data_IF_005751470318
#
_entry.id   IF_005751470318
#
_cell.length_a   1.000
_cell.length_b   1.000
_cell.length_c   1.000
_cell.angle_alpha   90.00
_cell.angle_beta   90.00
_cell.angle_gamma   90.00
#
_symmetry.space_group_name_H-M   'P 1'
#
loop_
_entity.id
_entity.type
_entity.pdbx_description
1 polymer ?
#
# COMPACT_ATOMS: atom_id res chain seq x y z
N UNK A 1 20.96 -17.10 -18.83
CA UNK A 1 19.63 -17.14 -19.43
C UNK A 1 19.41 -18.02 -19.72
N UNK A 2 19.53 -19.35 -20.09
CA UNK A 2 18.84 -20.53 -20.68
C UNK A 2 17.82 -20.99 -19.38
N UNK A 3 18.56 -21.07 -17.99
CA UNK A 3 18.13 -21.47 -16.73
C UNK A 3 16.67 -20.75 -16.60
N UNK A 4 16.88 -19.67 -16.60
CA UNK A 4 15.66 -18.71 -16.33
C UNK A 4 14.60 -18.61 -17.49
N UNK A 5 14.44 -19.05 -18.67
CA UNK A 5 13.90 -19.69 -19.36
C UNK A 5 13.25 -20.73 -19.53
N UNK A 6 13.49 -21.70 -18.55
CA UNK A 6 13.28 -23.41 -18.43
C UNK A 6 12.07 -23.05 -17.08
N UNK A 7 12.85 -21.86 -16.54
CA UNK A 7 12.00 -21.93 -14.80
C UNK A 7 10.80 -20.86 -14.93
N UNK A 8 10.79 -20.49 -16.11
CA UNK A 8 10.05 -19.41 -16.44
C UNK A 8 8.44 -19.90 -15.93
N UNK A 9 8.11 -20.95 -16.79
CA UNK A 9 6.74 -21.72 -16.52
C UNK A 9 6.38 -21.54 -15.05
N UNK A 10 7.05 -22.52 -14.38
CA UNK A 10 6.86 -22.73 -12.92
C UNK A 10 7.08 -21.62 -12.32
N UNK A 11 7.73 -20.28 -12.30
CA UNK A 11 7.49 -19.08 -11.90
C UNK A 11 6.22 -18.63 -11.74
N UNK A 12 5.92 -18.85 -13.26
CA UNK A 12 3.97 -17.90 -13.23
C UNK A 12 3.07 -18.71 -13.05
N UNK A 13 3.52 -19.94 -12.65
CA UNK A 13 2.58 -20.80 -11.91
C UNK A 13 2.61 -20.40 -10.83
N UNK A 14 3.02 -19.78 -9.90
CA UNK A 14 3.23 -19.54 -8.42
C UNK A 14 3.07 -17.79 -8.41
N UNK A 15 2.83 -16.95 -9.38
CA UNK A 15 2.60 -15.97 -10.21
C UNK A 15 0.99 -15.68 -9.93
N UNK A 16 0.68 -16.65 -10.54
CA UNK A 16 -1.05 -17.11 -10.46
C UNK A 16 -1.55 -17.66 -8.89
N UNK A 17 -1.39 -17.77 -7.91
CA UNK A 17 -1.36 -18.66 -6.69
C UNK A 17 -0.94 -16.97 -6.11
N UNK A 18 -0.13 -16.14 -6.61
CA UNK A 18 -0.26 -14.55 -5.59
C UNK A 18 -1.17 -13.83 -6.06
N UNK A 19 -1.83 -14.04 -7.47
CA UNK A 19 -3.21 -13.00 -7.78
C UNK A 19 -4.17 -13.22 -7.09
N UNK A 20 -4.34 -15.24 -6.59
CA UNK A 20 -5.61 -15.62 -5.59
C UNK A 20 -5.27 -15.07 -4.15
N UNK A 21 -4.22 -14.69 -3.97
CA UNK A 21 -3.85 -14.09 -2.44
C UNK A 21 -3.54 -12.38 -2.44
N UNK A 22 -3.85 -12.35 -3.68
CA UNK A 22 -4.42 -10.72 -3.94
C UNK A 22 -2.66 -10.38 -3.79
N UNK A 23 -1.50 -10.74 -4.08
CA UNK A 23 0.14 -10.33 -3.78
C UNK A 23 0.60 -9.88 -5.16
N UNK A 24 -0.05 -8.44 -5.31
CA UNK A 24 -0.47 -8.28 -6.82
C UNK A 24 1.02 -7.65 -7.97
N UNK A 25 2.11 -6.53 -6.82
CA UNK A 25 3.00 -6.57 -7.63
C UNK A 25 3.63 -7.23 -8.05
N UNK A 26 4.26 -8.18 -7.08
CA UNK A 26 5.24 -9.87 -7.13
C UNK A 26 4.78 -10.39 -8.30
N UNK A 27 3.45 -10.38 -8.31
CA UNK A 27 3.22 -11.43 -9.47
C UNK A 27 3.22 -10.87 -10.84
N UNK A 28 2.65 -9.54 -11.00
CA UNK A 28 2.82 -8.29 -12.27
C UNK A 28 4.66 -8.73 -12.34
N UNK A 29 5.60 -8.38 -11.69
CA UNK A 29 6.83 -8.42 -11.98
C UNK A 29 7.48 -9.52 -12.37
N UNK A 30 6.93 -10.84 -11.71
CA UNK A 30 7.25 -12.33 -12.23
C UNK A 30 6.66 -12.94 -13.86
N UNK A 31 5.36 -12.13 -14.55
CA UNK A 31 4.86 -11.85 -15.35
C UNK A 31 5.56 -11.22 -16.95
N UNK A 32 5.85 -10.10 -16.10
CA UNK A 32 6.46 -9.30 -17.03
C UNK A 32 8.11 -9.62 -17.24
N UNK A 33 8.74 -9.96 -16.60
CA UNK A 33 9.90 -11.17 -16.44
C UNK A 33 9.82 -12.36 -17.46
N UNK A 34 8.84 -13.41 -17.15
CA UNK A 34 8.30 -14.65 -18.07
C UNK A 34 8.60 -14.05 -19.79
N UNK A 35 7.19 -13.40 -19.30
CA UNK A 35 7.23 -12.74 -21.12
C UNK A 35 8.28 -12.49 -21.55
N UNK A 36 9.44 -11.65 -21.27
CA UNK A 36 10.25 -11.25 -21.56
C UNK A 36 11.59 -12.28 -22.27
N UNK A 37 11.07 -13.34 -21.38
CA UNK A 37 12.26 -14.55 -21.46
C UNK A 37 11.53 -15.45 -22.20
N UNK A 38 10.45 -15.43 -22.36
CA UNK A 38 9.40 -16.21 -23.51
C UNK A 38 8.15 -15.45 -24.00
N UNK A 39 8.72 -14.87 -25.13
CA UNK A 39 7.68 -13.81 -25.68
C UNK A 39 6.97 -14.71 -26.59
N UNK A 40 7.40 -16.42 -26.91
CA UNK A 40 6.40 -17.03 -27.90
C UNK A 40 4.86 -17.10 -26.46
N UNK A 41 5.37 -17.27 -25.30
CA UNK A 41 4.19 -17.92 -24.55
C UNK A 41 3.10 -16.52 -24.45
N UNK A 42 3.56 -15.31 -25.19
CA UNK A 42 3.00 -14.18 -24.24
C UNK A 42 1.24 -14.11 -24.12
N UNK A 43 0.94 -14.68 -24.86
CA UNK A 43 -0.37 -15.14 -25.32
C UNK A 43 -1.36 -15.66 -24.26
N UNK A 44 -0.65 -16.57 -23.46
CA UNK A 44 -1.25 -17.69 -22.75
C UNK A 44 -1.10 -16.63 -21.41
N UNK A 45 -0.33 -16.12 -21.43
CA UNK A 45 -0.09 -15.52 -20.10
C UNK A 45 -1.12 -13.53 -19.65
N UNK A 46 -1.41 -13.00 -20.68
CA UNK A 46 -1.54 -11.81 -21.06
C UNK A 46 -2.86 -11.88 -20.14
N UNK A 47 -3.70 -12.43 -19.88
CA UNK A 47 -4.90 -12.25 -18.94
C UNK A 47 -4.50 -12.27 -17.33
N UNK A 48 -3.79 -13.15 -17.17
CA UNK A 48 -2.88 -12.80 -15.44
C UNK A 48 -2.32 -11.79 -15.47
N UNK A 49 -1.59 -11.93 -16.50
CA UNK A 49 -0.40 -10.28 -16.71
C UNK A 49 -1.52 -8.52 -16.53
N UNK A 50 -2.67 -9.04 -17.10
CA UNK A 50 -3.53 -8.35 -16.68
C UNK A 50 -4.21 -8.41 -15.62
N UNK A 51 -4.52 -9.13 -14.97
CA UNK A 51 -5.35 -8.85 -13.69
C UNK A 51 -4.05 -8.91 -13.03
N UNK A 52 -2.53 -9.05 -13.09
CA UNK A 52 -1.71 -8.59 -11.94
C UNK A 52 -1.81 -6.96 -11.75
N UNK A 53 -1.46 -6.66 -12.88
CA UNK A 53 -1.14 -4.81 -13.72
C UNK A 53 -2.81 -4.26 -12.90
N UNK A 54 -3.67 -4.82 -12.95
CA UNK A 54 -4.90 -4.17 -12.29
C UNK A 54 -4.64 -4.27 -10.53
N UNK A 55 -4.87 -5.18 -10.31
CA UNK A 55 -4.76 -5.64 -8.99
C UNK A 55 -3.89 -4.82 -8.11
N UNK A 56 -2.38 -4.35 -8.85
CA UNK A 56 -1.01 -3.73 -8.18
C UNK A 56 -1.44 -2.04 -8.41
N UNK A 57 -2.22 -1.70 -9.40
CA UNK A 57 -2.68 -0.52 -9.84
C UNK A 57 -4.09 -0.06 -8.63
N UNK A 58 -4.65 -0.69 -8.27
CA UNK A 58 -5.72 -0.32 -7.25
C UNK A 58 -4.98 -0.46 -6.40
N UNK A 59 -3.91 -1.28 -5.60
CA UNK A 59 -3.18 -1.03 -4.38
C UNK A 59 -2.74 -0.20 -4.03
N UNK A 60 -1.71 0.19 -5.28
CA UNK A 60 -1.58 1.56 -5.70
C UNK A 60 -2.49 2.89 -4.93
N UNK A 61 -3.15 2.59 -5.73
CA UNK A 61 -4.56 3.46 -5.91
C UNK A 61 -4.99 4.24 -4.70
N UNK A 62 -5.18 2.54 -3.88
CA UNK A 62 -5.75 2.60 -2.01
C UNK A 62 -4.67 3.64 -1.55
N UNK A 63 -3.63 3.36 -1.03
CA UNK A 63 -2.59 4.51 -0.67
C UNK A 63 -1.98 5.39 -1.73
N UNK A 64 -3.04 5.75 -2.42
CA UNK A 64 -2.55 7.29 -2.67
C UNK A 64 -1.29 7.29 -3.64
N UNK A 65 -0.55 6.18 -4.36
CA UNK A 65 0.63 6.77 -5.14
C UNK A 65 0.13 6.40 -6.35
N UNK A 66 -0.23 7.71 -6.63
CA UNK A 66 -0.78 7.45 -8.51
C UNK A 66 -0.16 7.88 -9.22
N UNK A 67 0.93 7.65 -8.98
CA UNK A 67 2.11 8.01 -10.23
C UNK A 67 1.86 6.03 -10.04
N UNK A 68 2.65 5.65 -9.70
CA UNK A 68 2.81 3.87 -9.38
C UNK A 68 1.29 3.25 -10.02
N UNK A 69 0.39 3.90 -9.16
CA UNK A 69 -0.91 3.42 -9.74
C UNK A 69 -1.21 3.43 -11.34
N UNK A 70 -0.81 4.55 -11.94
CA UNK A 70 -0.87 4.92 -13.45
C UNK A 70 -0.18 4.31 -14.21
N UNK A 71 1.10 3.86 -13.63
CA UNK A 71 2.28 3.04 -14.52
C UNK A 71 1.16 1.48 -14.65
N UNK A 72 0.81 0.83 -13.34
CA UNK A 72 0.11 -0.26 -13.43
C UNK A 72 -1.13 -0.71 -14.35
N UNK A 73 -2.28 1.06 -14.31
CA UNK A 73 -3.23 0.70 -15.13
C UNK A 73 -3.02 0.91 -16.36
N UNK A 74 -1.83 1.73 -16.71
CA UNK A 74 -1.15 2.28 -18.17
C UNK A 74 -1.12 0.73 -18.65
N UNK A 75 -0.19 -0.17 -17.95
CA UNK A 75 0.29 -1.47 -18.84
C UNK A 75 -0.64 -2.41 -18.65
N UNK A 76 -1.98 -2.52 -17.91
CA UNK A 76 -3.01 -3.47 -17.99
C UNK A 76 -3.83 -3.11 -18.93
N UNK A 77 -4.24 -1.79 -19.90
CA UNK A 77 -4.77 -1.10 -20.59
C UNK A 77 -4.02 -1.25 -22.00
N UNK A 78 -2.89 -0.80 -22.03
CA UNK A 78 -2.17 -1.96 -23.53
C UNK A 78 -2.15 -3.58 -23.38
N UNK A 79 -2.28 -3.75 -22.45
CA UNK A 79 -2.08 -5.33 -22.25
C UNK A 79 -4.15 -5.99 -22.85
N UNK A 80 -4.29 -4.69 -22.46
CA UNK A 80 -6.22 -5.24 -22.95
C UNK A 80 -6.26 -4.61 -24.40
N UNK A 81 -5.36 -3.58 -24.82
CA UNK A 81 -5.27 -3.41 -26.85
C UNK A 81 -4.91 -4.23 -27.32
N UNK A 82 -3.71 -4.66 -26.67
CA UNK A 82 -3.09 -6.02 -27.29
C UNK A 82 -3.84 -7.45 -26.98
N UNK A 83 -4.63 -7.57 -26.50
CA UNK A 83 -5.15 -8.85 -26.20
C UNK A 83 -6.64 -8.58 -26.69
N UNK A 84 -7.32 -7.49 -27.25
CA UNK A 84 -8.73 -7.19 -27.02
C UNK A 84 -9.73 -7.20 -26.46
N UNK A 85 -9.18 -7.48 -25.10
CA UNK A 85 -9.54 -7.08 -24.14
C UNK A 85 -10.14 -5.52 -23.85
N UNK A 86 -11.74 -5.61 -23.86
CA UNK A 86 -12.19 -3.47 -23.40
C UNK A 86 -11.64 -3.27 -22.42
N UNK A 87 -11.38 -2.42 -21.54
CA UNK A 87 -11.30 -1.67 -20.80
C UNK A 87 -12.30 -1.39 -20.10
N UNK A 88 -12.80 -1.99 -18.72
CA UNK A 88 -13.99 -1.56 -17.57
C UNK A 88 -14.30 -0.08 -17.44
N UNK A 89 -15.56 0.95 -17.94
CA UNK A 89 -15.35 2.07 -17.61
C UNK A 89 -14.40 2.79 -15.92
N UNK A 90 -14.68 1.65 -14.80
CA UNK A 90 -14.16 1.85 -13.80
C UNK A 90 -12.67 2.23 -13.63
N UNK A 91 -11.64 0.84 -14.54
CA UNK A 91 -10.40 1.05 -14.46
C UNK A 91 -10.20 2.55 -15.66
N UNK A 92 -10.41 2.83 -16.20
CA UNK A 92 -10.21 3.66 -17.23
C UNK A 92 -10.45 5.16 -16.52
N UNK A 93 -11.57 5.18 -15.51
CA UNK A 93 -11.49 6.25 -14.43
C UNK A 93 -10.55 6.17 -13.55
N UNK A 94 -9.94 5.68 -13.13
CA UNK A 94 -9.25 5.35 -12.10
C UNK A 94 -7.57 5.30 -12.66
N UNK A 95 -7.81 5.11 -13.89
CA UNK A 95 -6.39 5.13 -14.62
C UNK A 95 -5.82 6.81 -14.77
N UNK A 96 -7.38 7.23 -15.74
CA UNK A 96 -7.45 9.03 -15.45
C UNK A 96 -7.16 9.68 -14.89
N UNK A 97 -7.76 9.28 -13.31
CA UNK A 97 -7.34 9.96 -11.84
C UNK A 97 -6.07 10.01 -11.53
N UNK A 98 -5.53 8.39 -12.03
CA UNK A 98 -3.89 8.49 -11.19
C UNK A 98 -3.17 9.04 -12.05
N UNK A 99 -3.58 9.40 -13.45
CA UNK A 99 -2.70 10.05 -14.63
C UNK A 99 -2.41 12.04 -13.70
N UNK A 100 -3.94 12.18 -13.69
CA UNK A 100 -3.94 13.68 -13.17
C UNK A 100 -3.03 14.14 -12.01
N UNK A 101 -3.16 12.90 -11.03
CA UNK A 101 -2.67 13.40 -9.59
C UNK A 101 -0.89 13.08 -9.59
N UNK A 102 -0.80 12.08 -10.46
CA UNK A 102 0.83 11.89 -11.17
C UNK A 102 1.23 13.10 -11.26
N UNK A 103 0.66 13.99 -12.50
CA UNK A 103 1.18 15.09 -13.38
C UNK A 103 0.70 16.27 -12.53
N UNK A 104 -0.01 16.66 -11.51
CA UNK A 104 -0.11 17.42 -10.75
C UNK A 104 1.33 17.46 -9.50
N UNK A 105 1.51 16.15 -8.84
CA UNK A 105 2.00 16.02 -7.77
C UNK A 105 3.93 16.65 -8.81
N UNK A 106 4.09 15.86 -10.46
CA UNK A 106 4.94 16.55 -10.89
C UNK A 106 4.76 17.55 -11.42
N UNK A 107 3.84 18.78 -10.56
CA UNK A 107 4.00 20.34 -11.22
C UNK A 107 5.67 20.93 -11.63
N UNK A 108 6.73 20.49 -10.79
CA UNK A 108 7.96 21.20 -11.49
C UNK A 108 8.51 20.31 -12.22
N UNK A 109 8.39 19.42 -12.92
CA UNK A 109 9.00 18.51 -14.24
C UNK A 109 8.57 18.98 -15.06
N UNK A 110 9.14 19.78 -16.35
CA UNK A 110 8.84 20.29 -17.17
C UNK A 110 8.46 19.27 -18.24
N UNK A 111 8.07 18.35 -18.50
CA UNK A 111 7.09 17.58 -19.88
C UNK A 111 7.27 17.91 -21.28
N UNK A 112 8.21 17.91 -22.16
CA UNK A 112 7.97 17.67 -23.62
C UNK A 112 6.85 18.16 -24.09
N UNK A 113 6.61 18.82 -25.35
CA UNK A 113 5.11 19.05 -26.03
C UNK A 113 4.86 17.46 -26.83
N UNK A 114 5.96 16.79 -27.15
CA UNK A 114 5.71 15.62 -27.62
C UNK A 114 5.22 14.28 -26.43
N UNK A 115 5.41 14.84 -25.40
CA UNK A 115 4.70 14.29 -24.50
C UNK A 115 2.90 14.08 -24.19
N UNK A 116 2.50 15.51 -23.93
CA UNK A 116 1.36 15.78 -24.09
C UNK A 116 0.68 15.15 -25.34
N UNK A 117 1.17 15.24 -26.22
CA UNK A 117 0.76 14.56 -27.61
C UNK A 117 0.49 13.27 -27.52
N UNK A 118 1.53 12.84 -27.33
CA UNK A 118 1.19 11.09 -26.92
C UNK A 118 0.15 11.08 -25.89
N UNK A 119 -0.20 11.43 -24.70
CA UNK A 119 -1.49 11.39 -23.66
C UNK A 119 -2.48 11.62 -24.33
N UNK A 120 -2.65 12.68 -25.11
CA UNK A 120 -3.96 13.07 -25.76
C UNK A 120 -4.49 12.16 -26.19
N UNK A 121 -3.30 11.79 -27.24
CA UNK A 121 -3.62 10.79 -28.16
C UNK A 121 -4.34 9.12 -27.39
N UNK A 122 -3.76 8.83 -26.00
CA UNK A 122 -4.22 7.35 -25.91
C UNK A 122 -5.47 7.92 -25.15
N UNK A 123 -5.42 8.91 -24.77
CA UNK A 123 -6.81 9.41 -23.69
C UNK A 123 -8.39 9.59 -24.77
N UNK A 124 -7.97 9.68 -26.21
CA UNK A 124 -8.73 9.89 -27.07
C UNK A 124 -9.31 8.44 -27.54
N UNK A 125 -7.76 7.50 -27.45
CA UNK A 125 -7.76 6.05 -28.03
C UNK A 125 -9.03 5.51 -26.92
N UNK A 126 -8.82 5.45 -25.70
CA UNK A 126 -9.36 5.20 -24.53
C UNK A 126 -11.01 5.44 -24.41
N UNK A 127 -11.85 5.95 -25.56
CA UNK A 127 -12.72 6.48 -25.28
C UNK A 127 -13.54 6.36 -23.98
N UNK A 128 -13.23 6.57 -23.00
CA UNK A 128 -13.72 7.07 -21.60
C UNK A 128 -14.47 8.16 -21.94
N UNK A 129 -16.15 8.03 -21.33
CA UNK A 129 -17.28 8.45 -21.20
C UNK A 129 -18.09 8.58 -20.24
N UNK A 130 -17.52 8.16 -19.28
CA UNK A 130 -17.99 8.28 -17.90
C UNK A 130 -18.40 9.37 -17.04
N UNK A 131 -19.26 9.53 -15.98
CA UNK A 131 -19.44 10.99 -15.42
C UNK A 131 -18.67 11.88 -15.25
N UNK A 132 -17.63 10.99 -15.00
CA UNK A 132 -16.40 12.22 -14.41
C UNK A 132 -15.10 12.32 -15.75
N UNK A 133 -15.54 11.82 -16.41
CA UNK A 133 -14.65 12.28 -17.94
C UNK A 133 -14.63 13.50 -18.16
N UNK A 134 -15.84 14.47 -18.46
CA UNK A 134 -15.29 15.93 -18.37
C UNK A 134 -14.53 16.41 -17.63
N UNK A 135 -14.66 16.35 -16.43
CA UNK A 135 -13.65 16.46 -15.56
C UNK A 135 -12.70 16.62 -15.28
N UNK A 136 -12.39 15.16 -15.75
CA UNK A 136 -10.71 14.75 -15.71
C UNK A 136 -10.19 15.07 -16.97
N UNK A 137 -10.58 15.15 -18.33
CA UNK A 137 -10.15 15.75 -19.41
C UNK A 137 -9.85 17.33 -19.50
N UNK A 138 -11.07 17.86 -18.54
CA UNK A 138 -10.94 19.48 -18.82
C UNK A 138 -9.57 19.73 -17.56
N UNK A 139 -9.37 19.13 -16.99
CA UNK A 139 -8.17 18.96 -16.22
C UNK A 139 -6.49 18.88 -16.26
N UNK A 140 -6.45 17.54 -16.88
CA UNK A 140 -5.36 17.02 -18.59
C UNK A 140 -5.26 18.73 -18.91
N UNK A 141 -6.26 18.94 -20.04
CA UNK A 141 -6.25 20.32 -20.59
C UNK A 141 -5.28 21.56 -19.97
N UNK A 142 -5.77 21.72 -18.57
CA UNK A 142 -5.43 22.63 -18.01
C UNK A 142 -4.11 22.27 -17.68
N UNK A 143 -3.52 21.17 -17.02
CA UNK A 143 -2.20 20.98 -16.82
C UNK A 143 -1.57 21.22 -18.24
N UNK A 144 -1.70 20.30 -19.53
CA UNK A 144 -0.66 20.63 -20.37
C UNK A 144 -0.43 22.00 -21.16
N UNK A 145 -1.82 22.89 -20.72
CA UNK A 145 -1.60 24.12 -20.86
C UNK A 145 -0.75 25.03 -19.92
N UNK A 146 -0.67 24.95 -18.90
CA UNK A 146 0.10 25.11 -17.43
C UNK A 146 1.36 25.02 -18.00
N UNK A 147 1.79 24.01 -18.58
CA UNK A 147 2.92 23.35 -19.01
C UNK A 147 4.11 24.25 -19.94
N UNK A 148 2.73 24.41 -20.89
CA UNK A 148 3.28 24.91 -22.00
C UNK A 148 3.42 26.73 -21.80
N UNK A 149 3.05 27.21 -20.58
CA UNK A 149 3.09 28.80 -20.47
C UNK A 149 1.63 29.73 -20.77
N UNK A 150 0.88 28.99 -20.89
CA UNK A 150 -0.43 29.11 -21.88
C UNK A 150 -1.17 29.08 -20.27
N UNK A 151 -1.04 30.40 -19.50
CA UNK A 151 -1.73 30.65 -18.60
C UNK A 151 -3.48 30.65 -18.68
N UNK A 152 -4.06 31.66 -19.71
CA UNK A 152 -5.46 31.77 -19.62
C UNK A 152 -6.20 30.22 -20.06
N UNK A 153 -5.87 29.68 -20.96
CA UNK A 153 -6.39 28.42 -21.37
C UNK A 153 -6.28 27.38 -20.16
N UNK A 154 -5.11 27.18 -19.58
CA UNK A 154 -5.15 26.89 -18.46
C UNK A 154 -6.10 26.64 -17.32
N UNK A 155 -6.21 28.06 -16.79
CA UNK A 155 -7.49 28.58 -16.31
C UNK A 155 -8.94 28.59 -16.62
N UNK A 156 -9.39 28.84 -18.16
CA UNK A 156 -10.44 28.12 -18.55
C UNK A 156 -10.60 26.46 -18.52
N UNK A 157 -9.83 25.68 -19.09
CA UNK A 157 -10.24 24.39 -18.57
C UNK A 157 -10.20 24.00 -17.13
N UNK A 158 -9.33 24.28 -16.56
CA UNK A 158 -9.39 23.85 -14.62
C UNK A 158 -10.91 24.48 -14.22
N UNK A 159 -11.55 25.69 -14.99
CA UNK A 159 -12.45 26.33 -15.00
C UNK A 159 -13.81 25.04 -14.99
N UNK A 160 -13.37 24.50 -16.24
CA UNK A 160 -14.46 23.26 -16.92
C UNK A 160 -14.53 22.46 -16.05
N UNK A 161 -13.25 21.88 -15.91
CA UNK A 161 -13.17 21.03 -14.83
C UNK A 161 -14.02 21.35 -13.71
N UNK A 162 -14.54 21.97 -12.78
CA UNK A 162 -15.25 22.40 -11.52
C UNK A 162 -15.97 23.12 -12.25
N UNK A 163 -16.93 23.13 -13.09
CA UNK A 163 -18.30 23.41 -13.84
C UNK A 163 -18.12 24.91 -13.81
N UNK A 164 -17.30 26.20 -13.45
CA UNK A 164 -17.55 27.04 -13.78
C UNK A 164 -16.92 28.03 -15.19
N UNK A 165 -17.77 28.60 -15.68
CA UNK A 165 -17.10 29.91 -15.94
C UNK A 165 -16.35 30.72 -15.78
N UNK A 166 -14.79 30.66 -16.01
CA UNK A 166 -14.28 32.34 -15.30
C UNK A 166 -14.19 33.24 -16.99
N UNK A 167 -14.47 34.33 -16.51
CA UNK A 167 -14.48 35.26 -17.29
C UNK A 167 -12.87 36.33 -17.35
N UNK A 168 -12.34 36.76 -18.23
CA UNK A 168 -11.34 37.36 -17.94
C UNK A 168 -9.57 36.69 -17.81
N UNK A 169 -9.16 37.79 -17.60
CA UNK A 169 -7.36 37.20 -17.20
C UNK A 169 -7.33 36.66 -15.88
N UNK A 170 -7.35 35.13 -15.34
CA UNK A 170 -7.21 34.66 -14.17
C UNK A 170 -6.35 34.93 -13.84
N UNK A 171 -6.11 35.92 -12.63
CA UNK A 171 -4.80 36.54 -12.15
C UNK A 171 -3.97 34.89 -11.02
N UNK A 172 -4.50 34.02 -11.34
CA UNK A 172 -4.28 32.90 -10.02
C UNK A 172 -4.72 31.74 -10.61
N UNK A 173 -4.06 31.01 -11.73
CA UNK A 173 -3.94 29.35 -12.34
C UNK A 173 -4.29 28.26 -11.19
N UNK A 174 -2.86 28.93 -9.98
CA UNK A 174 -3.07 27.80 -9.38
C UNK A 174 -3.64 27.74 -8.32
N UNK A 175 -4.43 28.60 -8.01
CA UNK A 175 -5.57 28.39 -7.19
C UNK A 175 -6.93 27.81 -7.50
N UNK A 176 -7.36 28.08 -9.05
CA UNK A 176 -8.02 27.25 -10.02
C UNK A 176 -7.36 25.88 -10.20
N UNK A 177 -6.06 25.54 -10.45
CA UNK A 177 -5.96 24.39 -10.60
C UNK A 177 -6.40 23.33 -8.71
N UNK A 178 -5.58 24.35 -8.01
CA UNK A 178 -5.49 23.41 -6.64
C UNK A 178 -7.53 22.99 -6.12
N UNK A 179 -8.46 24.09 -6.66
CA UNK A 179 -9.44 23.68 -6.30
C UNK A 179 -10.33 22.68 -7.87
N UNK A 180 -9.71 22.25 -8.97
CA UNK A 180 -10.08 21.49 -9.48
C UNK A 180 -9.37 19.54 -9.16
N UNK A 181 -8.06 20.12 -8.95
CA UNK A 181 -7.52 18.78 -8.49
C UNK A 181 -8.11 18.27 -7.13
N UNK A 182 -8.49 19.27 -6.22
CA UNK A 182 -9.51 19.01 -4.98
C UNK A 182 -10.94 18.24 -5.39
N UNK A 183 -11.18 19.28 -6.35
CA UNK A 183 -12.42 18.61 -6.77
C UNK A 183 -12.73 17.05 -6.93
N UNK A 184 -11.73 16.24 -7.63
CA UNK A 184 -10.78 15.09 -8.27
C UNK A 184 -11.03 14.12 -6.90
N UNK A 185 -10.35 15.13 -6.19
CA UNK A 185 -9.97 13.89 -5.08
C UNK A 185 -10.96 13.58 -4.17
N UNK A 186 -11.98 14.12 -4.46
CA UNK A 186 -13.47 13.98 -3.94
C UNK A 186 -14.45 12.51 -4.60
N UNK A 187 -14.17 12.91 -5.70
CA UNK A 187 -14.47 11.42 -7.09
C UNK A 187 -13.94 10.02 -6.43
N UNK A 188 -12.20 10.56 -5.41
CA UNK A 188 -11.56 9.36 -5.10
C UNK A 188 -12.16 8.34 -4.18
N UNK A 189 -12.88 7.27 -4.69
CA UNK A 189 -13.55 6.37 -4.21
C UNK A 189 -12.85 5.09 -4.25
N UNK A 190 -12.19 4.40 -2.95
CA UNK A 190 -11.93 3.42 -2.53
C UNK A 190 -13.16 2.15 -2.74
N UNK A 191 -14.18 2.73 -2.89
CA UNK A 191 -15.20 1.34 -2.92
C UNK A 191 -15.54 1.05 -4.50
N UNK A 192 -15.44 2.66 -5.03
CA UNK A 192 -15.03 1.97 -6.85
C UNK A 192 -14.16 1.21 -7.50
N UNK A 193 -13.36 0.29 -7.33
CA UNK A 193 -12.39 -0.69 -7.13
C UNK A 193 -13.42 -1.69 -7.42
N UNK A 194 -14.32 -1.86 -6.64
CA UNK A 194 -15.06 -3.17 -6.47
C UNK A 194 -14.54 -4.55 -6.25
N UNK A 195 -13.35 -4.44 -5.35
CA UNK A 195 -12.69 -5.89 -4.93
C UNK A 195 -13.24 -6.33 -3.81
N UNK A 196 -13.93 -6.20 -3.25
CA UNK A 196 -15.01 -6.60 -2.28
C UNK A 196 -16.68 -6.71 -2.32
N UNK A 197 -16.64 -6.89 -3.90
CA UNK A 197 -18.35 -6.81 -4.53
C UNK A 197 -18.41 -8.58 -4.78
N UNK A 198 -19.76 -8.85 -4.91
CA UNK A 198 -19.71 -10.46 -5.57
C UNK A 198 -19.94 -10.99 -4.31
N UNK A 199 -18.63 -12.15 -4.57
CA UNK A 199 -18.68 -13.10 -3.46
C UNK A 199 -17.94 -12.72 -2.05
N UNK A 200 -17.71 -11.56 -1.75
CA UNK A 200 -16.86 -10.74 -0.73
C UNK A 200 -17.68 -10.27 -0.32
N UNK A 201 -19.15 -10.09 -0.46
CA UNK A 201 -20.32 -9.41 0.39
C UNK A 201 -21.10 -10.47 0.17
N UNK A 202 -21.80 -12.07 0.06
CA UNK A 202 -22.46 -13.10 0.20
C UNK A 202 -21.95 -13.33 1.95
N UNK A 203 -23.19 -13.46 2.61
CA UNK A 203 -23.20 -14.12 3.81
C UNK A 203 -23.96 -15.89 3.30
N UNK A 204 -23.13 -16.98 3.04
CA UNK A 204 -23.71 -18.26 3.13
C UNK A 204 -24.47 -18.71 4.20
N UNK A 205 -24.58 -18.05 5.08
CA UNK A 205 -25.42 -18.55 6.43
C UNK A 205 -25.82 -17.82 7.20
N UNK A 206 -26.49 -17.95 8.15
CA UNK A 206 -27.04 -17.20 9.37
C UNK A 206 -26.32 -16.63 10.62
N UNK A 207 -25.38 -17.99 10.99
CA UNK A 207 -24.26 -18.22 11.62
C UNK A 207 -22.78 -17.50 11.68
N UNK A 208 -22.57 -17.75 13.10
CA UNK A 208 -20.94 -18.03 12.47
C UNK A 208 -20.51 -19.63 12.19
N UNK A 209 -20.21 -19.92 11.65
CA UNK A 209 -19.25 -20.83 11.32
C UNK A 209 -17.71 -21.30 11.88
N UNK A 210 -17.19 -22.34 12.25
CA UNK A 210 -15.56 -22.34 11.80
C UNK A 210 -15.10 -23.05 10.86
N UNK A 211 -14.03 -22.77 10.53
CA UNK A 211 -12.59 -23.15 9.44
C UNK A 211 -11.94 -23.69 9.71
N UNK A 212 -11.19 -24.94 10.62
CA UNK A 212 -9.66 -25.10 11.18
C UNK A 212 -8.93 -25.31 9.91
N UNK A 213 -7.86 -24.57 10.44
CA UNK A 213 -6.10 -25.09 9.30
C UNK A 213 -5.19 -25.24 10.40
N UNK A 214 -3.93 -26.25 9.80
CA UNK A 214 -2.97 -26.49 11.00
C UNK A 214 -2.89 -25.14 11.95
N UNK A 215 -2.46 -23.75 11.81
CA UNK A 215 -2.29 -23.15 12.52
C UNK A 215 -3.65 -21.60 12.95
N UNK A 216 -4.99 -22.39 12.37
CA UNK A 216 -5.67 -20.86 12.70
C UNK A 216 -7.34 -21.42 13.05
N UNK A 217 -7.90 -20.92 13.83
CA UNK A 217 -9.13 -21.51 13.66
C UNK A 217 -9.92 -19.59 13.16
N UNK A 218 -10.84 -19.94 11.95
CA UNK A 218 -11.16 -18.79 11.37
C UNK A 218 -13.09 -19.07 11.55
N UNK A 219 -13.64 -18.06 12.02
CA UNK A 219 -14.76 -18.01 12.29
C UNK A 219 -15.46 -17.16 11.45
N UNK A 220 -16.19 -17.41 10.49
CA UNK A 220 -16.80 -16.74 8.85
C UNK A 220 -18.47 -16.85 8.69
N UNK A 221 -18.61 -16.47 8.09
CA UNK A 221 -20.51 -16.53 7.46
C UNK A 221 -20.25 -17.36 6.12
N UNK A 222 -18.60 -17.17 5.44
CA UNK A 222 -18.76 -17.39 3.68
C UNK A 222 -17.37 -18.25 3.78
N UNK A 223 -17.56 -19.45 3.61
CA UNK A 223 -16.89 -20.96 3.55
C UNK A 223 -15.71 -20.44 2.20
N UNK A 224 -16.13 -19.90 1.17
CA UNK A 224 -15.20 -19.57 -0.21
C UNK A 224 -14.17 -18.57 0.24
N UNK A 225 -14.42 -17.09 1.12
CA UNK A 225 -13.79 -16.37 1.41
C UNK A 225 -12.68 -16.84 2.65
N UNK A 226 -12.93 -17.98 3.73
CA UNK A 226 -12.48 -18.40 4.82
C UNK A 226 -11.51 -19.31 4.34
N UNK A 227 -11.69 -19.92 3.29
CA UNK A 227 -10.27 -20.82 2.58
C UNK A 227 -9.45 -19.98 1.97
N UNK A 228 -9.82 -18.55 1.07
CA UNK A 228 -8.99 -17.64 1.03
C UNK A 228 -8.10 -17.05 1.78
N UNK A 229 -8.97 -16.47 3.34
CA UNK A 229 -8.28 -15.99 4.15
C UNK A 229 -7.57 -17.13 4.81
N UNK A 230 -7.45 -18.35 4.83
CA UNK A 230 -6.53 -19.74 5.34
C UNK A 230 -5.27 -19.50 4.44
N UNK A 231 -5.46 -19.74 3.55
CA UNK A 231 -4.55 -19.87 2.18
C UNK A 231 -3.62 -18.76 2.66
N UNK A 232 -4.18 -17.08 2.68
CA UNK A 232 -3.40 -15.25 2.58
C UNK A 232 -2.77 -15.80 4.14
N UNK A 233 -3.16 -16.44 5.45
CA UNK A 233 -2.36 -16.50 6.16
C UNK A 233 -1.17 -17.43 6.44
N UNK A 234 -1.26 -18.72 6.18
CA UNK A 234 -0.08 -19.52 5.72
C UNK A 234 1.22 -18.71 4.70
N UNK A 235 0.86 -18.39 3.75
CA UNK A 235 1.44 -17.93 2.85
C UNK A 235 2.18 -16.56 3.77
N UNK A 236 1.87 -15.91 4.26
CA UNK A 236 1.91 -14.99 4.86
C UNK A 236 3.12 -15.41 6.24
N UNK A 237 2.47 -16.49 6.46
CA UNK A 237 3.27 -17.01 7.52
C UNK A 237 4.59 -17.57 7.57
N UNK A 238 4.78 -17.96 6.43
CA UNK A 238 5.79 -18.71 5.49
C UNK A 238 7.06 -17.63 5.62
N UNK A 239 6.52 -16.54 4.55
CA UNK A 239 7.02 -15.00 3.66
C UNK A 239 6.88 -14.92 5.25
N UNK A 240 6.86 -14.04 6.01
CA UNK A 240 7.20 -13.97 7.16
C UNK A 240 8.68 -14.42 8.01
N UNK A 241 8.71 -15.92 8.34
CA UNK A 241 9.65 -16.54 8.75
C UNK A 241 10.63 -16.12 7.80
N UNK A 242 10.64 -16.27 6.76
CA UNK A 242 11.46 -16.48 5.92
C UNK A 242 12.56 -14.77 5.70
N UNK A 243 11.76 -13.32 5.55
CA UNK A 243 11.90 -12.54 5.68
C UNK A 243 12.37 -12.11 6.97
N UNK A 244 12.03 -12.69 7.99
CA UNK A 244 12.85 -12.72 9.03
C UNK A 244 13.93 -13.73 9.71
N UNK A 245 14.60 -13.95 8.33
CA UNK A 245 15.21 -15.55 8.84
C UNK A 245 14.97 -16.67 9.70
N UNK A 246 14.08 -16.97 10.15
CA UNK A 246 13.49 -17.72 11.21
C UNK A 246 13.24 -19.31 10.44
N UNK A 247 13.54 -20.26 11.74
CA UNK A 247 12.91 -21.46 11.28
C UNK A 247 11.49 -21.52 11.39
N UNK A 248 10.89 -22.08 10.47
CA UNK A 248 9.65 -22.68 10.88
C UNK A 248 9.25 -23.42 12.17
N UNK A 249 9.99 -24.14 12.42
CA UNK A 249 9.85 -25.19 13.52
C UNK A 249 10.28 -24.56 14.90
N UNK A 250 11.13 -23.17 14.63
CA UNK A 250 11.69 -22.50 15.82
C UNK A 250 10.75 -21.46 16.21
N UNK A 251 9.81 -21.27 15.49
CA UNK A 251 8.25 -20.51 15.68
C UNK A 251 7.84 -20.88 16.96
N UNK A 252 7.45 -20.74 18.67
CA UNK A 252 6.40 -21.37 19.13
C UNK A 252 4.92 -21.31 19.26
N UNK A 253 4.46 -21.61 18.09
CA UNK A 253 3.11 -21.58 17.68
C UNK A 253 2.30 -22.52 18.21
N UNK A 254 2.50 -22.32 19.71
CA UNK A 254 1.72 -23.59 20.44
C UNK A 254 0.12 -23.92 20.23
N UNK A 255 -0.21 -22.91 20.48
CA UNK A 255 -2.15 -22.62 20.30
C UNK A 255 -2.22 -21.67 18.60
N UNK A 256 -3.33 -22.65 17.86
CA UNK A 256 -3.64 -22.05 16.95
C UNK A 256 -4.82 -20.43 17.13
N UNK A 257 -4.09 -19.60 16.61
CA UNK A 257 -4.79 -18.07 16.64
C UNK A 257 -6.14 -18.78 15.95
N UNK A 258 -7.14 -17.66 16.91
CA UNK A 258 -8.81 -17.27 16.46
C UNK A 258 -8.67 -16.64 15.07
N UNK A 259 -9.38 -16.31 14.08
CA UNK A 259 -9.62 -14.85 13.25
C UNK A 259 -10.75 -15.04 13.28
N UNK A 260 -11.31 -13.71 13.53
CA UNK A 260 -12.81 -13.50 13.14
C UNK A 260 -13.05 -12.60 12.48
N UNK A 261 -13.67 -12.84 10.91
CA UNK A 261 -14.08 -12.38 9.57
C UNK A 261 -15.55 -11.58 9.81
N UNK A 262 -15.39 -10.36 10.29
CA UNK A 262 -16.44 -9.46 10.14
C UNK A 262 -17.17 -9.20 8.68
N UNK A 263 -18.56 -9.21 8.53
CA UNK A 263 -19.18 -9.25 7.00
C UNK A 263 -18.51 -7.54 6.70
N UNK A 264 -18.38 -6.85 7.91
CA UNK A 264 -18.33 -4.88 7.21
C UNK A 264 -17.84 -4.40 8.58
N UNK A 265 -17.21 -3.03 8.39
CA UNK A 265 -16.29 -2.19 8.98
C UNK A 265 -17.07 -1.84 10.12
N UNK A 266 -18.86 -1.73 10.12
CA UNK A 266 -19.49 -1.46 11.19
C UNK A 266 -19.57 -2.45 12.11
N UNK A 267 -20.02 -3.81 11.53
CA UNK A 267 -19.78 -4.73 12.38
C UNK A 267 -18.27 -4.98 13.15
N UNK A 268 -17.41 -4.84 12.27
CA UNK A 268 -16.32 -4.76 12.93
C UNK A 268 -15.92 -4.04 14.19
N UNK A 269 -16.52 -2.75 13.94
CA UNK A 269 -16.06 -1.71 15.17
C UNK A 269 -17.04 -2.15 16.29
N UNK A 270 -18.40 -2.60 16.11
CA UNK A 270 -19.36 -3.09 16.77
C UNK A 270 -18.87 -4.47 17.65
N UNK A 271 -18.23 -5.03 17.30
CA UNK A 271 -17.36 -6.54 17.90
C UNK A 271 -16.02 -6.12 18.76
N UNK A 272 -15.55 -4.99 18.52
CA UNK A 272 -13.98 -4.72 18.57
C UNK A 272 -14.27 -3.47 19.73
N UNK A 273 -15.37 -3.28 19.57
CA UNK A 273 -15.05 -1.20 20.18
C UNK A 273 -14.28 -0.45 19.65
N UNK A 274 -13.40 -0.32 18.85
CA UNK A 274 -13.03 0.23 18.10
C UNK A 274 -13.62 1.67 17.72
N UNK A 275 -12.43 2.74 17.59
CA UNK A 275 -13.33 3.75 17.26
C UNK A 275 -12.15 4.53 15.73
N UNK A 276 -10.99 3.85 15.75
CA UNK A 276 -10.73 4.58 14.57
C UNK A 276 -10.59 3.68 13.74
N UNK A 277 -10.28 4.21 12.23
CA UNK A 277 -10.03 3.66 11.19
C UNK A 277 -9.36 2.54 10.95
N UNK A 278 -9.15 1.77 11.49
CA UNK A 278 -8.01 0.31 11.48
C UNK A 278 -9.11 -0.65 10.47
N UNK A 279 -8.34 -1.28 10.16
CA UNK A 279 -8.96 -2.38 8.95
C UNK A 279 -8.84 -3.41 9.38
N UNK A 280 -8.28 -3.79 10.29
CA UNK A 280 -7.80 -5.41 11.47
C UNK A 280 -7.26 -5.20 12.80
N UNK A 281 -7.35 -6.07 14.32
CA UNK A 281 -6.86 -5.85 15.01
C UNK A 281 -6.51 -6.97 15.78
N UNK A 282 -5.37 -7.21 16.33
CA UNK A 282 -4.88 -8.38 16.74
C UNK A 282 -4.75 -8.14 18.72
N UNK A 283 -5.36 -9.34 19.25
CA UNK A 283 -5.51 -9.00 20.73
C UNK A 283 -4.82 -10.31 21.25
N UNK A 284 -3.21 -10.02 21.92
CA UNK A 284 -2.99 -11.28 22.69
C UNK A 284 -2.80 -11.21 24.17
N UNK A 285 -3.61 -12.18 25.13
CA UNK A 285 -3.38 -12.66 25.78
C UNK A 285 -2.33 -13.00 26.86
N UNK A 286 -1.17 -13.05 27.28
CA UNK A 286 -0.57 -13.57 28.55
C UNK A 286 -0.63 -14.12 29.72
N UNK A 287 -0.05 -15.01 30.04
CA UNK A 287 -0.58 -15.62 31.38
C UNK A 287 0.73 -16.63 31.61
N UNK A 288 1.19 -16.17 32.77
CA UNK A 288 2.49 -16.77 32.88
C UNK A 288 3.57 -16.82 31.99
N UNK A 289 3.66 -15.85 31.41
CA UNK A 289 5.29 -15.78 30.96
C UNK A 289 4.85 -16.29 29.01
N UNK A 290 3.51 -16.64 28.91
CA UNK A 290 3.25 -17.49 27.59
C UNK A 290 2.10 -17.03 27.02
N UNK A 291 2.00 -17.08 25.48
CA UNK A 291 0.86 -16.37 24.77
C UNK A 291 -0.43 -17.58 25.27
N UNK A 292 -1.61 -17.26 25.43
CA UNK A 292 -2.48 -17.99 25.63
C UNK A 292 -3.80 -18.04 24.22
N UNK A 293 -4.02 -17.19 24.12
CA UNK A 293 -4.91 -16.12 23.23
C UNK A 293 -4.38 -15.27 22.30
N UNK A 294 -4.51 -15.74 20.56
CA UNK A 294 -4.06 -14.57 19.78
C UNK A 294 -5.71 -14.75 19.02
N UNK A 295 -6.15 -13.41 18.99
CA UNK A 295 -7.08 -13.20 18.04
C UNK A 295 -6.61 -12.16 16.93
N UNK A 296 -7.00 -12.13 15.74
CA UNK A 296 -7.14 -11.10 14.81
C UNK A 296 -9.06 -10.89 14.37
N UNK A 297 -9.31 -10.16 14.43
CA UNK A 297 -10.67 -9.41 13.69
C UNK A 297 -10.34 -8.59 12.57
N UNK A 298 -11.41 -8.86 11.80
CA UNK A 298 -10.76 -8.10 10.36
C UNK A 298 -12.15 -7.95 9.65
N UNK A 299 -12.62 -7.58 9.00
CA UNK A 299 -13.69 -6.98 7.89
C UNK A 299 -13.18 -7.21 6.59
N UNK A 300 -14.29 -7.90 6.03
CA UNK A 300 -14.32 -8.53 4.59
C UNK A 300 -14.15 -6.98 3.88
N UNK A 301 -15.04 -5.89 4.21
CA UNK A 301 -14.44 -4.51 3.22
C UNK A 301 -13.21 -4.15 3.29
N UNK A 302 -12.04 -4.29 3.65
CA UNK A 302 -11.17 -3.89 3.53
C UNK A 302 -10.22 -4.46 2.35
N UNK A 303 -10.20 -3.44 1.12
CA UNK A 303 -9.85 -3.61 -0.40
C UNK A 303 -8.33 -4.27 0.27
N UNK A 304 -7.67 -4.34 1.05
CA UNK A 304 -6.41 -4.96 1.48
C UNK A 304 -5.98 -5.74 1.91
N UNK A 305 -7.16 -6.61 2.44
CA UNK A 305 -7.48 -7.81 3.38
C UNK A 305 -6.14 -8.77 3.38
N UNK A 306 -6.23 -9.26 2.51
CA UNK A 306 -5.58 -10.76 2.30
C UNK A 306 -3.82 -10.24 2.42
N UNK A 307 -3.93 -9.12 1.29
CA UNK A 307 -2.18 -9.06 1.17
C UNK A 307 -1.50 -7.88 2.20
N UNK A 308 -2.35 -7.44 2.75
CA UNK A 308 -1.68 -5.93 3.54
C UNK A 308 -2.35 -6.49 5.43
N UNK A 309 -3.47 -5.94 5.63
CA UNK A 309 -4.15 -6.46 7.32
C UNK A 309 -3.63 -7.73 8.11
N UNK A 310 -4.05 -8.87 7.11
CA UNK A 310 -3.59 -9.93 7.84
C UNK A 310 -2.53 -10.29 8.41
N UNK A 311 -1.13 -10.41 6.69
CA UNK A 311 -0.03 -9.63 6.90
C UNK A 311 0.15 -9.12 8.30
N UNK A 312 -0.11 -8.11 8.17
CA UNK A 312 0.17 -7.14 9.51
C UNK A 312 -0.19 -7.24 10.94
N UNK A 313 -1.13 -8.39 11.11
CA UNK A 313 -1.92 -8.44 12.03
C UNK A 313 -1.04 -10.05 12.77
N UNK A 314 -0.60 -10.19 11.58
CA UNK A 314 0.14 -12.14 11.82
C UNK A 314 1.24 -11.23 12.16
N UNK A 315 2.19 -10.29 11.67
CA UNK A 315 3.44 -10.38 11.86
C UNK A 315 3.64 -9.91 14.01
N UNK A 316 2.75 -8.95 14.45
CA UNK A 316 2.10 -8.68 15.68
C UNK A 316 2.17 -10.23 16.44
N UNK A 317 1.55 -11.18 16.27
CA UNK A 317 0.99 -12.29 16.72
C UNK A 317 2.62 -12.63 16.82
N UNK A 318 3.12 -13.13 15.64
CA UNK A 318 4.85 -13.81 15.61
C UNK A 318 5.51 -13.17 16.70
N UNK A 319 5.34 -11.46 16.58
CA UNK A 319 6.04 -11.16 17.45
C UNK A 319 6.07 -11.44 18.82
N UNK A 320 4.41 -11.35 19.31
CA UNK A 320 4.40 -12.18 20.64
C UNK A 320 4.93 -12.96 21.11
N UNK A 321 4.59 -14.24 20.13
CA UNK A 321 5.28 -15.51 20.41
C UNK A 321 7.00 -15.58 20.87
N UNK A 322 7.36 -15.24 19.92
CA UNK A 322 8.92 -14.82 19.58
C UNK A 322 9.60 -14.41 21.10
N UNK A 323 8.49 -13.18 21.68
CA UNK A 323 9.11 -12.47 22.67
C UNK A 323 8.53 -13.01 23.81
N UNK A 324 7.18 -12.81 24.14
CA UNK A 324 6.74 -13.73 24.83
C UNK A 324 6.52 -12.39 26.26
N UNK A 325 7.50 -12.58 27.43
CA UNK A 325 7.55 -12.06 28.63
C UNK A 325 8.67 -10.65 28.30
N UNK A 326 9.21 -10.51 27.21
CA UNK A 326 9.84 -9.40 26.83
C UNK A 326 9.58 -8.63 25.36
N UNK A 327 8.69 -7.78 26.09
CA UNK A 327 8.06 -6.81 24.49
C UNK A 327 9.14 -6.12 24.49
N UNK A 328 8.84 -6.04 22.58
CA UNK A 328 9.66 -4.72 22.31
C UNK A 328 8.83 -3.80 22.29
N UNK A 329 9.91 -2.09 22.13
CA UNK A 329 9.12 -0.92 22.44
C UNK A 329 8.01 -1.06 20.99
N UNK A 330 6.63 -0.59 21.48
CA UNK A 330 5.54 -0.43 20.29
C UNK A 330 5.95 0.02 18.69
N UNK A 331 7.02 0.99 18.68
CA UNK A 331 7.55 2.05 17.76
C UNK A 331 8.14 0.24 16.72
N UNK A 332 8.75 -0.69 17.21
CA UNK A 332 9.35 -1.54 16.60
C UNK A 332 8.77 -2.63 16.50
N UNK A 333 7.32 -3.00 17.30
CA UNK A 333 6.63 -4.06 16.85
C UNK A 333 6.01 -3.46 15.30
N UNK A 334 5.39 -2.31 15.66
CA UNK A 334 4.82 -1.35 14.52
C UNK A 334 5.56 -1.66 13.39
N UNK A 335 6.78 -1.30 13.49
CA UNK A 335 7.98 -1.36 12.51
C UNK A 335 8.22 -2.32 11.25
N UNK A 336 7.94 -3.52 12.63
CA UNK A 336 7.81 -4.86 11.76
C UNK A 336 6.75 -5.29 10.94
N UNK A 337 5.60 -4.80 11.62
CA UNK A 337 4.48 -5.39 11.19
C UNK A 337 4.02 -4.51 9.99
N UNK A 338 4.71 -3.45 9.60
CA UNK A 338 4.45 -2.73 8.42
C UNK A 338 5.69 -2.79 7.59
N UNK A 339 6.78 -3.68 7.79
CA UNK A 339 7.64 -3.99 6.56
C UNK A 339 7.25 -5.10 6.15
N UNK A 340 6.01 -6.21 6.77
CA UNK A 340 5.66 -7.22 6.16
C UNK A 340 4.64 -6.77 5.18
N UNK A 341 4.09 -6.00 5.16
CA UNK A 341 3.12 -5.38 3.88
C UNK A 341 3.31 -5.27 2.74
N UNK A 342 3.16 -4.78 1.94
CA UNK A 342 3.14 -5.23 0.23
C UNK A 342 3.64 -3.53 0.11
N UNK A 343 4.25 -3.18 -1.06
CA UNK A 343 5.43 -2.05 -1.16
C UNK A 343 4.54 -0.46 -1.51
N UNK A 344 3.30 -0.82 -2.10
CA UNK A 344 2.38 0.24 -1.84
C UNK A 344 2.45 0.52 -0.59
N UNK A 345 1.96 0.29 0.37
CA UNK A 345 2.52 0.36 2.21
C UNK A 345 3.41 0.95 2.36
N UNK A 346 4.90 0.63 2.21
CA UNK A 346 5.70 1.43 2.17
C UNK A 346 6.21 2.93 1.76
N UNK A 347 5.47 2.50 0.19
CA UNK A 347 5.68 4.19 -0.66
C UNK A 347 4.55 4.89 0.27
N UNK A 348 3.79 4.50 0.58
CA UNK A 348 2.48 5.38 1.33
C UNK A 348 3.33 6.14 2.83
N UNK A 349 4.11 4.85 4.09
CA UNK A 349 4.72 5.90 5.40
C UNK A 349 5.48 6.25 4.65
N UNK A 350 6.41 5.94 3.79
CA UNK A 350 7.73 6.92 2.95
C UNK A 350 7.23 8.20 2.63
N UNK A 351 6.42 8.43 1.87
CA UNK A 351 5.84 10.11 1.53
C UNK A 351 5.13 10.62 3.03
N UNK A 352 4.06 9.63 3.79
CA UNK A 352 4.02 10.89 5.24
C UNK A 352 4.79 10.70 6.16
N UNK A 353 5.97 10.43 5.91
CA UNK A 353 7.12 10.35 6.72
C UNK A 353 7.53 12.01 6.48
N UNK A 354 8.38 11.77 4.85
CA UNK A 354 8.49 13.32 4.33
C UNK A 354 7.80 14.69 4.63
N UNK A 355 6.17 14.07 5.07
CA UNK A 355 5.06 15.17 4.95
C UNK A 355 5.62 15.64 6.09
N UNK A 356 5.71 14.99 7.26
CA UNK A 356 5.95 15.48 8.98
C UNK A 356 7.17 16.82 8.52
N UNK A 357 6.37 17.98 9.12
CA UNK A 357 7.10 19.21 9.49
C UNK A 357 8.07 18.79 10.63
N UNK A 358 8.49 17.95 11.53
CA UNK A 358 9.33 17.66 12.82
C UNK A 358 9.13 16.42 13.09
N UNK A 359 9.75 15.43 12.36
CA UNK A 359 9.69 14.08 13.11
C UNK A 359 10.37 13.80 14.56
N UNK A 360 9.55 13.65 15.33
CA UNK A 360 10.00 12.59 16.79
C UNK A 360 11.40 12.42 16.61
N UNK A 361 12.12 12.34 17.63
CA UNK A 361 13.60 11.67 17.78
C UNK A 361 13.55 10.19 18.58
N UNK A 362 14.08 9.31 17.61
CA UNK A 362 14.53 8.05 18.59
C UNK A 362 14.06 7.58 19.78
N UNK A 363 14.33 8.33 20.86
CA UNK A 363 14.39 8.54 22.01
C UNK A 363 13.04 8.42 22.47
N UNK A 364 12.38 9.76 21.68
CA UNK A 364 10.98 9.71 22.58
C UNK A 364 10.12 8.88 21.91
N UNK A 365 10.24 8.11 20.43
CA UNK A 365 9.43 7.10 19.75
C UNK A 365 9.76 5.63 20.62
N UNK A 366 11.16 5.29 21.11
CA UNK A 366 11.18 4.15 21.77
C UNK A 366 10.29 3.99 23.26
N UNK A 367 10.48 5.55 23.92
CA UNK A 367 10.06 5.60 25.29
C UNK A 367 8.05 5.91 24.82
N UNK A 368 7.68 5.56 23.92
CA UNK A 368 5.97 5.42 23.37
C UNK A 368 5.69 4.35 24.02
N UNK A 369 4.41 4.44 24.91
CA UNK A 369 4.13 3.31 25.11
C UNK A 369 2.47 2.47 25.01
N UNK A 370 1.73 4.03 24.17
CA UNK A 370 0.83 3.38 23.97
C UNK A 370 0.69 2.36 22.07
N UNK A 371 -0.19 1.28 22.86
CA UNK A 371 -0.10 0.15 22.28
C UNK A 371 -0.90 0.08 20.66
N UNK A 372 -1.91 1.13 20.53
CA UNK A 372 -2.90 1.49 19.51
C UNK A 372 -2.90 3.22 18.85
N UNK A 373 -1.97 3.60 18.70
CA UNK A 373 -1.70 4.88 18.44
C UNK A 373 -2.48 5.50 16.92
N UNK A 374 -3.50 6.33 17.50
CA UNK A 374 -4.39 6.56 15.92
C UNK A 374 -3.59 7.21 14.92
N UNK A 375 -2.37 8.25 15.25
CA UNK A 375 -1.56 8.81 14.42
C UNK A 375 -1.10 8.30 13.35
N UNK A 376 -1.56 8.65 12.07
CA UNK A 376 -0.17 8.53 11.19
C UNK A 376 0.61 8.77 11.32
N UNK A 377 1.05 9.93 11.73
CA UNK A 377 2.62 10.18 11.76
C UNK A 377 3.86 9.51 12.77
N UNK A 378 2.91 8.41 13.77
CA UNK A 378 3.73 7.48 14.16
C UNK A 378 4.00 6.34 13.46
N UNK A 379 2.96 5.76 12.59
CA UNK A 379 3.12 4.70 11.50
C UNK A 379 4.23 5.11 10.89
N UNK A 380 4.37 6.45 9.92
CA UNK A 380 5.02 6.81 9.04
C UNK A 380 6.54 6.99 9.98
N UNK A 381 6.84 7.07 10.91
CA UNK A 381 8.35 6.88 11.83
C UNK A 381 8.60 5.33 12.14
N UNK A 382 7.92 5.11 12.61
CA UNK A 382 7.61 3.12 12.94
C UNK A 382 8.54 2.39 11.75
N UNK A 383 7.88 2.75 10.35
CA UNK A 383 7.97 2.34 8.88
C UNK A 383 9.11 3.22 8.80
N UNK A 384 9.94 4.31 8.79
CA UNK A 384 11.17 5.00 9.03
C UNK A 384 12.45 3.98 9.69
N UNK A 385 12.08 4.10 10.99
CA UNK A 385 13.02 3.87 11.57
C UNK A 385 13.13 2.31 11.52
N UNK A 386 12.16 1.53 11.23
CA UNK A 386 12.84 -0.16 11.04
C UNK A 386 12.94 0.14 9.83
N UNK A 387 13.20 0.93 8.25
CA UNK A 387 13.67 0.66 7.42
C UNK A 387 15.27 0.94 7.85
N UNK A 388 15.94 1.86 8.72
CA UNK A 388 16.96 2.39 9.16
C UNK A 388 17.52 0.98 9.75
N UNK A 389 17.04 0.51 10.21
CA UNK A 389 17.50 -0.40 11.52
C UNK A 389 17.79 -1.80 10.36
N UNK A 390 16.77 -2.25 9.60
CA UNK A 390 16.94 -3.26 8.21
C UNK A 390 18.29 -2.97 7.43
N UNK A 391 18.76 -1.33 7.41
CA UNK A 391 20.07 -1.21 6.49
C UNK A 391 21.10 -2.02 6.84
N UNK A 392 20.98 -2.41 8.41
CA UNK A 392 21.88 -3.25 9.06
C UNK A 392 22.38 -3.81 9.83
N UNK A 393 21.13 -4.56 9.74
CA UNK A 393 20.37 -5.97 10.77
C UNK A 393 19.25 -6.57 10.41
N UNK A 394 18.99 -8.23 10.75
CA UNK A 394 18.24 -8.49 10.54
C UNK A 394 17.10 -8.58 11.32
N UNK A 395 15.65 -8.59 11.17
CA UNK A 395 14.39 -9.01 11.73
C UNK A 395 14.88 -9.79 12.97
N UNK A 396 15.27 -10.51 12.97
CA UNK A 396 16.09 -12.19 13.97
C UNK A 396 16.76 -11.51 14.65
N UNK A 397 17.44 -10.49 14.03
CA UNK A 397 18.66 -9.92 15.50
C UNK A 397 17.98 -8.71 16.42
N UNK A 398 16.61 -8.18 16.17
CA UNK A 398 15.92 -7.68 16.75
C UNK A 398 15.30 -8.12 17.64
N UNK A 399 14.18 -9.62 17.52
CA UNK A 399 13.75 -10.34 17.95
C UNK A 399 14.33 -11.14 19.24
N UNK A 400 16.03 -11.59 18.98
CA UNK A 400 16.38 -11.59 19.77
C UNK A 400 17.23 -11.00 20.90
N UNK A 401 16.68 -9.84 20.64
CA UNK A 401 17.39 -8.47 22.15
C UNK A 401 16.51 -8.86 23.17
N UNK A 402 18.18 -9.50 23.75
CA UNK A 402 17.12 -9.83 25.63
C UNK A 402 17.39 -8.65 26.64
N UNK A 403 18.24 -7.24 26.16
CA UNK A 403 18.25 -6.15 27.49
C UNK A 403 16.91 -5.72 27.90
N UNK A 404 16.85 -5.01 29.03
CA UNK A 404 15.92 -4.59 29.70
C UNK A 404 15.49 -3.14 29.60
N UNK A 405 16.21 -2.36 28.95
CA UNK A 405 16.28 -1.16 28.90
C UNK A 405 16.32 -1.11 27.24
N UNK A 406 15.33 -0.92 26.68
CA UNK A 406 15.18 -0.54 24.41
C UNK A 406 15.64 0.67 24.59
N UNK A 407 16.98 1.41 24.79
CA UNK A 407 17.15 2.85 24.39
C UNK A 407 18.24 2.69 22.74
N UNK A 408 18.31 4.26 22.58
CA UNK A 408 18.77 4.41 21.07
C UNK A 408 20.01 3.74 21.36
N UNK A 409 20.65 3.94 22.76
CA UNK A 409 22.33 3.99 22.44
C UNK A 409 22.34 2.29 22.46
N UNK A 410 21.30 1.19 22.90
CA UNK A 410 21.43 -0.34 22.83
C UNK A 410 20.96 -0.70 21.45
N UNK A 411 19.89 -0.31 20.78
CA UNK A 411 19.35 -0.82 19.39
C UNK A 411 20.75 0.11 18.85
N UNK A 412 21.57 0.70 18.73
CA UNK A 412 22.93 1.43 17.87
C UNK A 412 23.81 0.52 18.10
N UNK A 413 24.45 -0.05 19.40
CA UNK A 413 25.39 -0.89 19.72
C UNK A 413 24.42 -2.32 18.48
N UNK A 414 23.58 -2.62 19.02
CA UNK A 414 22.78 -4.00 18.34
C UNK A 414 22.70 -4.20 17.05
N UNK A 415 22.25 -3.39 16.16
CA UNK A 415 22.43 -2.89 15.45
C UNK A 415 23.69 -2.48 14.22
N UNK A 416 25.01 -2.52 14.89
CA UNK A 416 25.98 -1.77 14.27
C UNK A 416 26.28 0.03 13.79
N UNK A 417 25.03 0.58 14.50
CA UNK A 417 25.52 2.08 14.09
C UNK A 417 26.42 2.44 14.92
N UNK A 418 27.48 1.99 15.50
CA UNK A 418 28.40 2.69 16.21
C UNK A 418 27.98 3.34 17.45
N UNK A 419 26.98 4.70 17.46
CA UNK A 419 26.12 5.15 18.48
C UNK A 419 24.96 5.68 18.17
N UNK A 420 24.20 5.88 19.05
CA UNK A 420 22.82 6.35 18.85
C UNK A 420 22.64 7.73 18.70
N UNK A 421 23.64 8.39 18.41
CA UNK A 421 23.71 9.97 17.53
C UNK A 421 23.95 9.51 15.51
N UNK A 422 24.49 7.90 15.44
CA UNK A 422 24.80 8.11 14.22
C UNK A 422 23.43 7.72 13.68
N UNK A 423 22.89 6.44 14.42
CA UNK A 423 21.46 6.12 14.56
C UNK A 423 20.04 7.31 14.15
N UNK A 424 19.93 8.35 15.46
CA UNK A 424 19.63 9.33 14.98
C UNK A 424 19.37 9.90 13.08
N UNK A 425 20.83 10.17 12.85
CA UNK A 425 21.55 10.88 12.31
C UNK A 425 20.85 10.11 10.48
N UNK A 426 20.60 9.09 10.52
CA UNK A 426 20.77 8.21 9.52
C UNK A 426 18.95 8.36 9.67
N UNK A 427 18.07 8.28 10.85
CA UNK A 427 16.81 8.32 10.68
C UNK A 427 16.44 9.65 10.51
N UNK A 428 16.77 10.79 10.75
CA UNK A 428 16.34 12.06 10.34
C UNK A 428 16.80 12.34 8.98
N UNK A 429 17.58 11.38 7.84
CA UNK A 429 17.88 11.81 7.19
C UNK A 429 16.75 11.83 5.77
N UNK A 430 16.50 13.00 5.75
CA UNK A 430 15.47 12.71 4.56
C UNK A 430 16.12 12.31 3.30
N UNK A 431 15.35 11.60 2.62
CA UNK A 431 15.64 10.87 1.40
C UNK A 431 15.85 11.75 0.47
N UNK A 432 17.12 11.85 -0.21
CA UNK A 432 17.79 13.08 -1.19
C UNK A 432 16.59 14.10 -1.97
N UNK A 433 16.20 13.20 -2.39
CA UNK A 433 15.20 13.63 -3.79
C UNK A 433 14.31 15.03 -3.42
N UNK A 434 14.01 15.13 -1.98
CA UNK A 434 12.95 16.36 -1.41
C UNK A 434 13.73 17.31 -0.74
N UNK A 435 14.84 17.09 -0.47
CA UNK A 435 15.44 18.23 0.19
C UNK A 435 15.67 19.33 0.03
N UNK A 436 15.37 19.33 -1.86
CA UNK A 436 15.40 20.24 -2.59
C UNK A 436 14.02 21.13 -2.32
N UNK A 437 12.56 20.37 -2.16
CA UNK A 437 10.91 20.79 -2.12
C UNK A 437 11.08 21.46 -1.07
N UNK A 438 11.90 21.54 0.37
CA UNK A 438 11.45 22.09 0.75
C UNK A 438 12.39 23.19 0.76
N UNK A 439 13.48 23.80 0.49
CA UNK A 439 14.26 24.80 0.33
C UNK A 439 13.25 25.66 -0.63
N UNK A 440 12.37 25.15 -1.73
CA UNK A 440 12.05 25.92 -2.64
C UNK A 440 10.44 26.50 -2.07
N UNK A 441 9.88 25.61 -1.54
CA UNK A 441 9.14 26.07 -0.26
C UNK A 441 8.84 27.46 0.25
N UNK A 442 9.91 27.34 0.98
CA UNK A 442 10.61 28.44 2.19
C UNK A 442 10.72 29.92 0.71
N UNK A 443 10.99 29.59 0.17
CA UNK A 443 11.84 30.44 -1.14
C UNK A 443 10.36 31.74 -1.57
N UNK A 444 9.53 30.67 -1.76
CA UNK A 444 8.02 30.88 -2.61
C UNK A 444 7.23 31.31 -0.73
N UNK A 445 7.47 31.80 -0.06
CA UNK A 445 6.48 32.32 0.79
C UNK A 445 7.20 33.88 1.63
N UNK A 446 8.26 34.25 0.94
CA UNK A 446 8.97 35.57 1.28
C UNK A 446 8.57 36.55 0.09
N UNK A 447 7.89 36.40 -1.11
CA UNK A 447 7.42 37.67 -2.29
C UNK A 447 5.64 37.77 -2.02
#
# INVERSE_FOLDING_TARGET
IEAARRAAPTRVSRAREWIDLEWYEPAFNTYRQAIALRPERRGEWLGDYRAAAVGAGDDDYVTKNFHQAFYYYDAAIQIGLDAEIPAEPGLLSRWMQSLVHALDDDSRIRYPQAYWKVIFQRIAETRYDGPDAPALRATLEGLAFEHAGDRERAAQAYGRAIGRRLRGHATNVSAIRRTAIESLRRLYDVESIGRRDGEWARNDTDGMQLLESPRFRIHHRNAVIAQRVARALDFHFERIADDWALDLDEIPWAEKADIHLHADRRAFFEATGQSAPVTAVSRIRLQGGAVRRKVIHAHLSDPMLLSSSLAHELAHLMTAEIRRDRPLPAIITEGLALHVEPQCRHRQFARLFEDLTRPAGVKRLLAFSDVHPTDAAFYAEAHRLMTVLRSRSHPADLLGMTGGNFDASYLARKCDFGDARQLQSLYSQLAPQRADRRATRRQGSTN
#
